data_IF_714705358213
#
_entry.id   IF_714705358213
#
_cell.length_a   1.000
_cell.length_b   1.000
_cell.length_c   1.000
_cell.angle_alpha   90.00
_cell.angle_beta   90.00
_cell.angle_gamma   90.00
#
_symmetry.space_group_name_H-M   'P 1'
#
loop_
_entity.id
_entity.type
_entity.pdbx_description
1 polymer ?
#
# COMPACT_ATOMS: atom_id res chain seq x y z
N UNK A 1 -6.11 -20.39 11.42
CA UNK A 1 -4.91 -20.14 11.99
C UNK A 1 -5.10 -20.52 13.34
N UNK A 2 -5.55 -19.54 14.33
CA UNK A 2 -6.22 -19.26 15.63
C UNK A 2 -7.29 -20.26 16.05
N UNK A 3 -7.91 -20.28 15.27
CA UNK A 3 -9.39 -21.72 15.35
C UNK A 3 -9.00 -22.49 14.58
N UNK A 4 -7.76 -23.05 13.94
CA UNK A 4 -7.42 -23.90 13.49
C UNK A 4 -8.31 -24.38 11.83
N UNK A 5 -8.96 -23.24 11.43
CA UNK A 5 -9.74 -23.34 10.57
C UNK A 5 -8.71 -23.36 9.28
N UNK A 6 -7.67 -22.85 8.80
CA UNK A 6 -6.58 -22.87 7.94
C UNK A 6 -5.21 -23.52 8.32
N UNK A 7 -4.34 -23.65 7.96
CA UNK A 7 -3.41 -23.81 7.83
C UNK A 7 -2.11 -22.67 7.22
N UNK A 8 -2.79 -21.82 6.26
CA UNK A 8 -2.10 -20.61 5.90
C UNK A 8 -2.87 -19.83 5.62
N UNK A 9 -2.43 -18.64 5.81
CA UNK A 9 -3.04 -17.46 5.71
C UNK A 9 -2.22 -16.25 4.74
N UNK A 10 -2.80 -15.35 4.21
CA UNK A 10 -2.14 -14.26 3.38
C UNK A 10 -2.18 -12.92 4.07
N UNK A 11 -1.81 -12.29 5.10
CA UNK A 11 -1.56 -11.39 6.10
C UNK A 11 -0.63 -10.05 5.74
N UNK A 12 -1.60 -8.90 5.79
CA UNK A 12 -0.72 -7.67 5.95
C UNK A 12 0.40 -7.03 7.26
N UNK A 13 1.61 -7.08 6.99
CA UNK A 13 2.53 -6.85 8.31
C UNK A 13 1.94 -5.86 9.01
N UNK A 14 1.51 -4.68 8.34
CA UNK A 14 1.16 -3.49 9.17
C UNK A 14 -0.08 -4.24 10.25
N UNK A 15 -0.79 -4.67 9.53
CA UNK A 15 -2.57 -5.07 10.27
C UNK A 15 -2.75 -6.46 10.73
N UNK A 16 -3.32 -7.66 10.08
CA UNK A 16 -3.70 -8.80 10.70
C UNK A 16 -2.36 -9.54 10.93
N UNK A 17 -0.96 -9.78 10.58
CA UNK A 17 -0.13 -9.99 11.04
C UNK A 17 0.30 -9.70 12.74
N UNK A 18 0.05 -8.50 13.09
CA UNK A 18 -0.03 -7.82 14.47
C UNK A 18 -0.74 -8.65 15.41
N UNK A 19 -1.99 -9.04 14.61
CA UNK A 19 -3.47 -9.78 14.73
C UNK A 19 -3.19 -10.98 15.32
N UNK A 20 -2.26 -11.50 14.64
CA UNK A 20 -2.02 -13.26 14.47
C UNK A 20 -1.09 -13.27 16.31
N UNK A 21 -0.14 -12.20 16.27
CA UNK A 21 0.61 -12.11 17.51
C UNK A 21 0.27 -11.57 18.77
N UNK A 22 -1.03 -10.59 18.79
CA UNK A 22 -1.87 -10.13 19.94
C UNK A 22 -2.66 -11.42 20.48
N UNK A 23 -2.68 -12.48 19.64
CA UNK A 23 -3.89 -13.93 19.86
C UNK A 23 -2.86 -14.44 20.48
N UNK A 24 -1.46 -14.54 20.91
CA UNK A 24 -0.82 -15.27 21.60
C UNK A 24 -0.01 -16.07 20.41
N UNK A 25 0.48 -16.16 19.56
CA UNK A 25 0.90 -16.57 18.34
C UNK A 25 2.41 -16.26 18.42
N UNK A 26 3.54 -16.84 19.10
CA UNK A 26 4.78 -16.26 18.59
C UNK A 26 5.60 -16.28 17.01
N UNK A 27 6.32 -15.31 17.06
CA UNK A 27 6.69 -15.62 15.35
C UNK A 27 7.98 -16.82 15.56
N UNK A 28 8.22 -17.22 16.45
CA UNK A 28 8.98 -18.47 15.90
C UNK A 28 8.26 -19.95 15.98
N UNK A 29 6.94 -19.44 16.04
CA UNK A 29 6.14 -20.48 15.66
C UNK A 29 5.38 -20.60 14.56
N UNK A 30 5.76 -19.33 13.63
CA UNK A 30 5.45 -18.98 12.62
C UNK A 30 6.66 -19.17 11.21
N UNK A 31 6.19 -19.35 10.09
CA UNK A 31 6.60 -19.66 8.81
C UNK A 31 6.27 -18.53 7.69
N UNK A 32 6.99 -17.36 8.01
CA UNK A 32 6.46 -16.25 6.82
C UNK A 32 7.29 -16.18 5.47
N UNK A 33 6.26 -16.41 4.47
CA UNK A 33 6.53 -16.07 2.88
C UNK A 33 6.63 -14.63 2.70
N UNK A 34 7.49 -13.55 2.30
CA UNK A 34 7.36 -12.34 1.66
C UNK A 34 6.88 -11.84 0.55
N UNK A 35 6.20 -11.87 -0.28
CA UNK A 35 5.92 -11.77 -1.75
C UNK A 35 7.08 -11.40 -2.70
N UNK A 36 7.51 -10.29 -1.95
CA UNK A 36 8.82 -9.80 -2.89
C UNK A 36 10.08 -10.69 -2.55
N UNK A 37 10.25 -12.12 -1.69
CA UNK A 37 10.94 -12.53 -1.70
C UNK A 37 10.59 -14.38 -2.87
N UNK A 38 9.63 -14.07 -3.41
CA UNK A 38 8.61 -15.05 -3.73
C UNK A 38 8.28 -14.63 -5.40
N UNK A 39 8.61 -13.27 -5.51
CA UNK A 39 8.66 -12.97 -6.61
C UNK A 39 7.19 -12.39 -7.27
N UNK A 40 6.05 -12.47 -6.21
CA UNK A 40 4.79 -12.50 -6.89
C UNK A 40 3.84 -11.19 -6.04
N UNK A 41 4.59 -10.36 -5.44
CA UNK A 41 4.51 -9.47 -4.80
C UNK A 41 3.53 -8.21 -6.22
N UNK A 42 2.87 -7.73 -5.65
CA UNK A 42 1.79 -6.81 -6.11
C UNK A 42 1.38 -5.48 -5.82
N UNK A 43 1.63 -4.23 -6.56
CA UNK A 43 1.50 -3.24 -6.17
C UNK A 43 -0.72 -3.33 -5.27
N UNK A 44 -0.31 -2.96 -4.50
CA UNK A 44 -1.83 -2.91 -3.35
C UNK A 44 -2.39 -1.30 -3.90
N UNK A 45 -1.96 -0.51 -3.38
CA UNK A 45 -2.34 0.84 -3.18
C UNK A 45 -2.26 1.85 -4.67
N UNK A 46 -2.71 2.59 -4.73
CA UNK A 46 -2.48 3.75 -5.95
C UNK A 46 -3.75 5.24 -5.65
N UNK A 47 -3.10 6.03 -6.72
CA UNK A 47 -3.81 7.21 -6.77
C UNK A 47 -4.33 6.84 -8.29
N UNK A 48 -5.79 7.31 -8.29
CA UNK A 48 -6.59 7.21 -9.68
C UNK A 48 -7.15 8.59 -9.81
N UNK A 49 -6.83 8.60 -11.30
CA UNK A 49 -8.26 9.55 -11.88
C UNK A 49 -8.28 9.42 -12.96
N UNK A 50 -9.46 9.45 -13.84
CA UNK A 50 -9.82 9.64 -15.21
C UNK A 50 -8.95 10.24 -16.03
N UNK A 51 -8.45 9.10 -17.09
CA UNK A 51 -7.30 9.71 -17.92
C UNK A 51 -8.54 10.94 -18.68
N UNK A 52 -9.78 11.27 -18.97
CA UNK A 52 -10.09 12.60 -19.38
C UNK A 52 -9.78 13.58 -18.45
N UNK A 53 -9.92 13.60 -17.17
CA UNK A 53 -9.61 15.08 -16.34
C UNK A 53 -8.06 15.14 -16.76
N UNK A 54 -7.22 14.70 -17.07
CA UNK A 54 -5.41 15.02 -17.08
C UNK A 54 -5.60 15.75 -18.16
N UNK A 55 -6.51 16.01 -19.13
CA UNK A 55 -6.17 17.07 -20.42
C UNK A 55 -6.79 18.16 -20.12
N UNK A 56 -7.74 18.15 -18.96
CA UNK A 56 -8.39 19.83 -18.68
C UNK A 56 -6.66 20.35 -17.90
N UNK A 57 -6.02 20.83 -18.31
CA UNK A 57 -4.87 21.97 -17.50
C UNK A 57 -5.43 22.48 -15.98
N UNK A 58 -6.49 22.43 -15.76
CA UNK A 58 -6.40 23.24 -14.49
C UNK A 58 -6.70 22.12 -13.90
N UNK A 59 -7.34 20.82 -13.73
CA UNK A 59 -7.32 19.58 -13.12
C UNK A 59 -5.70 18.96 -13.04
N UNK A 60 -5.00 19.04 -13.79
CA UNK A 60 -4.08 18.39 -14.20
C UNK A 60 -2.99 19.17 -12.58
N UNK A 61 -3.02 20.45 -12.65
CA UNK A 61 -2.04 21.41 -11.83
C UNK A 61 -2.62 21.09 -10.11
N UNK A 62 -4.40 20.82 -10.11
CA UNK A 62 -4.85 20.70 -9.08
C UNK A 62 -4.23 18.94 -8.92
N UNK A 63 -4.14 18.30 -9.42
CA UNK A 63 -3.50 17.11 -9.37
C UNK A 63 -1.60 17.28 -8.44
N UNK A 64 -1.19 17.76 -9.12
CA UNK A 64 0.29 18.11 -8.90
C UNK A 64 0.55 18.87 -7.33
N UNK A 65 -0.61 19.70 -7.14
CA UNK A 65 -0.62 20.00 -6.20
C UNK A 65 -0.69 19.04 -5.06
N UNK A 66 -2.03 18.31 -5.17
CA UNK A 66 -2.52 16.79 -4.03
C UNK A 66 -1.50 15.99 -4.07
N UNK A 67 -1.11 15.64 -4.81
CA UNK A 67 0.24 14.78 -4.80
C UNK A 67 1.24 14.80 -4.50
N UNK A 68 1.89 16.21 -4.51
CA UNK A 68 2.83 16.85 -3.89
C UNK A 68 2.36 16.61 -2.10
N UNK A 69 1.18 17.49 -2.08
CA UNK A 69 0.60 17.20 -0.36
C UNK A 69 0.60 15.78 0.43
N UNK A 70 0.14 14.67 -0.63
CA UNK A 70 0.37 13.54 -0.01
C UNK A 70 1.46 12.59 0.10
N UNK A 71 2.38 13.03 -0.57
CA UNK A 71 4.01 12.64 -0.55
C UNK A 71 4.60 13.47 0.67
N UNK A 72 4.62 15.01 0.54
CA UNK A 72 4.92 15.32 2.39
C UNK A 72 4.20 15.00 3.41
N UNK A 73 2.86 14.68 3.53
CA UNK A 73 2.04 13.80 4.34
C UNK A 73 2.67 12.59 4.92
N UNK A 74 2.79 11.60 3.84
CA UNK A 74 3.64 10.28 4.19
C UNK A 74 5.22 10.27 4.90
N UNK A 75 5.33 11.03 4.20
CA UNK A 75 7.06 11.53 4.83
C UNK A 75 6.93 12.41 6.46
N UNK A 76 5.72 13.09 6.70
CA UNK A 76 5.44 13.99 7.81
C UNK A 76 4.97 12.49 8.85
N UNK A 77 4.23 11.27 8.04
CA UNK A 77 3.48 10.57 9.33
C UNK A 77 4.61 9.15 9.40
N UNK A 78 5.86 9.33 8.52
CA UNK A 78 6.59 8.63 8.69
C UNK A 78 7.78 8.86 9.80
N UNK A 79 7.77 10.51 10.09
CA UNK A 79 8.80 10.85 11.16
C UNK A 79 7.87 11.27 12.24
N UNK A 80 6.99 11.10 12.50
CA UNK A 80 5.76 11.68 13.40
C UNK A 80 4.52 10.28 13.56
N UNK A 81 5.09 9.30 13.72
CA UNK A 81 4.33 8.06 13.56
C UNK A 81 3.11 8.41 15.00
N UNK A 82 3.36 8.81 15.97
CA UNK A 82 2.42 8.85 17.09
C UNK A 82 1.09 10.00 16.62
N UNK A 83 1.82 10.93 15.92
CA UNK A 83 0.56 12.29 15.60
C UNK A 83 -0.03 11.35 14.39
N UNK A 84 0.80 10.79 13.54
CA UNK A 84 -0.32 10.13 11.99
C UNK A 84 -1.51 9.40 12.68
N UNK A 85 -1.05 8.45 14.04
CA UNK A 85 -1.46 7.64 14.60
C UNK A 85 -2.89 8.09 15.39
N UNK A 86 -2.80 9.46 15.92
CA UNK A 86 -4.00 10.04 16.48
C UNK A 86 -5.00 10.76 15.18
N UNK A 87 -4.06 11.42 14.01
CA UNK A 87 -5.41 12.01 12.98
C UNK A 87 -6.39 10.45 12.46
N UNK A 88 -5.87 9.36 12.66
CA UNK A 88 -6.27 8.34 12.04
C UNK A 88 -7.32 8.12 13.22
N UNK A 89 -7.07 7.94 14.72
CA UNK A 89 -8.15 7.64 15.63
C UNK A 89 -9.09 8.88 15.93
N UNK A 90 -8.76 9.92 15.67
CA UNK A 90 -9.59 10.93 15.49
C UNK A 90 -10.55 11.16 14.60
N UNK A 91 -10.79 10.50 13.26
CA UNK A 91 -11.17 9.93 12.11
C UNK A 91 -11.90 8.70 11.98
N UNK A 92 -11.67 7.94 13.28
CA UNK A 92 -11.94 6.39 13.67
C UNK A 92 -13.95 6.81 13.86
N UNK A 93 -14.25 6.60 13.20
CA UNK A 93 -16.15 6.43 13.45
C UNK A 93 -16.63 5.50 13.87
N UNK A 94 -16.42 4.14 13.87
CA UNK A 94 -16.55 2.85 14.56
C UNK A 94 -15.65 2.85 15.44
N UNK A 95 -15.34 3.11 16.13
CA UNK A 95 -14.31 3.18 17.97
C UNK A 95 -13.63 1.64 17.56
N UNK A 96 -13.33 0.99 16.70
CA UNK A 96 -12.61 -0.67 16.68
C UNK A 96 -11.17 -0.09 16.58
N UNK A 97 -10.25 1.40 16.46
CA UNK A 97 -8.78 1.60 16.53
C UNK A 97 -8.10 1.89 17.60
N UNK A 98 -7.07 1.10 17.95
CA UNK A 98 -6.57 1.56 19.01
C UNK A 98 -5.18 2.26 18.66
N UNK A 99 -4.20 3.14 20.00
CA UNK A 99 -3.63 3.92 19.59
C UNK A 99 -1.96 2.95 19.37
N UNK A 100 -2.24 2.35 19.96
CA UNK A 100 -0.91 0.80 20.07
C UNK A 100 -1.04 0.35 19.28
N UNK A 101 -2.51 -0.08 18.15
CA UNK A 101 -2.36 -0.62 17.03
C UNK A 101 -2.25 0.27 15.73
N UNK A 102 -2.75 1.56 15.82
CA UNK A 102 -2.07 2.28 14.68
C UNK A 102 -0.96 2.77 14.36
N UNK A 103 -0.22 3.24 15.85
CA UNK A 103 0.98 3.33 15.88
C UNK A 103 2.34 1.89 15.37
N UNK A 104 1.57 0.61 15.75
CA UNK A 104 2.12 -0.83 15.17
C UNK A 104 2.20 -0.79 13.79
N UNK A 105 0.67 -0.02 13.08
CA UNK A 105 0.65 -0.18 11.45
C UNK A 105 1.81 0.71 11.09
N UNK A 106 1.27 2.08 11.34
CA UNK A 106 2.20 3.19 11.22
C UNK A 106 3.88 3.04 11.21
N UNK A 107 4.33 1.86 12.31
CA UNK A 107 5.79 2.01 11.91
C UNK A 107 6.16 0.65 11.15
N UNK A 108 5.52 -0.14 10.24
CA UNK A 108 5.39 -1.27 9.26
C UNK A 108 5.37 -0.27 8.23
N UNK A 109 4.29 0.19 7.90
CA UNK A 109 4.14 1.13 6.48
C UNK A 109 5.14 2.16 6.41
N UNK A 110 6.05 2.41 7.43
CA UNK A 110 7.14 3.66 7.46
C UNK A 110 8.78 2.44 6.91
N UNK A 111 8.53 1.23 7.27
CA UNK A 111 9.26 0.55 6.40
C UNK A 111 9.13 -0.26 5.12
N UNK A 112 7.82 -0.05 4.64
CA UNK A 112 7.17 -0.32 3.45
C UNK A 112 7.77 0.89 2.23
N UNK A 113 8.01 2.12 3.04
CA UNK A 113 7.54 3.13 2.54
C UNK A 113 9.50 3.38 2.19
N UNK A 114 10.27 3.16 3.09
CA UNK A 114 11.28 3.19 3.14
C UNK A 114 12.22 3.89 1.98
N UNK A 115 12.96 4.72 1.53
CA UNK A 115 14.35 4.96 0.26
C UNK A 115 12.78 5.24 -0.94
N UNK A 116 11.62 4.85 -0.72
CA UNK A 116 10.67 5.48 -2.23
C UNK A 116 10.08 7.16 -1.78
N UNK A 117 9.94 7.84 -2.61
CA UNK A 117 9.50 9.07 -2.80
C UNK A 117 8.32 8.96 -3.31
N UNK A 118 7.36 8.08 -3.91
CA UNK A 118 6.11 8.03 -3.85
C UNK A 118 5.78 7.78 -5.61
N UNK A 119 7.17 7.52 -6.36
CA UNK A 119 7.19 7.39 -7.92
C UNK A 119 6.52 5.96 -7.50
N UNK A 120 5.71 5.87 -8.84
CA UNK A 120 5.65 4.39 -9.29
C UNK A 120 7.00 4.04 -10.34
N UNK A 121 7.09 2.34 -9.56
CA UNK A 121 8.54 1.70 -10.34
C UNK A 121 7.56 1.12 -11.87
N UNK A 122 8.01 1.18 -12.52
CA UNK A 122 7.31 0.66 -13.96
C UNK A 122 7.56 -1.02 -13.73
N UNK A 123 8.59 -1.46 -12.96
CA UNK A 123 9.30 -2.80 -12.54
C UNK A 123 7.99 -3.80 -12.01
N UNK A 124 7.68 -2.77 -10.76
CA UNK A 124 7.07 -3.07 -9.74
C UNK A 124 5.38 -3.41 -10.39
N UNK A 125 4.97 -2.49 -11.50
CA UNK A 125 3.37 -2.46 -12.66
C UNK A 125 4.28 -3.49 -13.31
N UNK A 126 4.84 -3.94 -13.95
CA UNK A 126 5.25 -5.17 -15.01
C UNK A 126 4.70 -6.35 -14.44
N UNK A 127 5.76 -6.26 -13.20
CA UNK A 127 5.53 -7.58 -11.86
C UNK A 127 4.13 -7.82 -11.67
N UNK A 128 3.23 -6.90 -11.43
CA UNK A 128 2.39 -6.96 -11.26
C UNK A 128 1.30 -6.96 -11.97
N UNK A 129 1.13 -7.13 -13.50
CA UNK A 129 0.62 -7.35 -14.36
C UNK A 129 0.84 -8.66 -14.70
N UNK A 130 2.21 -9.54 -15.16
CA UNK A 130 2.80 -10.45 -14.80
C UNK A 130 1.87 -12.02 -13.75
N UNK A 131 2.27 -10.98 -12.59
CA UNK A 131 1.35 -12.01 -11.83
C UNK A 131 -0.18 -12.36 -11.80
N UNK A 132 -1.00 -10.88 -11.93
CA UNK A 132 -2.31 -11.15 -12.75
C UNK A 132 -3.16 -11.91 -13.94
N UNK A 133 -1.68 -12.31 -14.74
CA UNK A 133 -1.88 -12.80 -15.95
C UNK A 133 -1.38 -14.15 -16.01
N UNK A 134 -0.84 -14.81 -14.43
CA UNK A 134 -0.16 -15.89 -14.36
C UNK A 134 -1.27 -17.08 -13.97
N UNK A 135 -2.42 -16.70 -14.14
CA UNK A 135 -3.56 -17.40 -13.22
C UNK A 135 -4.29 -18.74 -13.89
N UNK A 136 -2.95 -19.37 -15.32
CA UNK A 136 -3.38 -20.39 -15.98
C UNK A 136 -4.81 -20.09 -16.72
N UNK A 137 -5.50 -21.39 -16.24
CA UNK A 137 -6.81 -21.28 -16.82
C UNK A 137 -7.79 -20.61 -16.23
N UNK A 138 -7.77 -19.13 -14.68
CA UNK A 138 -8.14 -18.82 -14.57
C UNK A 138 -7.27 -16.93 -14.17
N UNK A 139 -6.98 -16.85 -14.75
CA UNK A 139 -5.85 -15.20 -14.61
C UNK A 139 -7.01 -14.32 -14.27
N UNK A 140 -6.75 -13.50 -13.45
CA UNK A 140 -7.13 -12.45 -13.00
C UNK A 140 -7.87 -11.10 -14.11
N UNK A 141 -6.79 -11.23 -15.04
CA UNK A 141 -7.17 -10.23 -15.93
C UNK A 141 -6.72 -11.17 -17.63
N UNK A 142 -7.12 -10.98 -18.50
CA UNK A 142 -6.99 -11.86 -19.66
C UNK A 142 -6.00 -10.92 -20.60
N UNK A 143 -5.84 -9.24 -20.20
CA UNK A 143 -5.14 -8.84 -21.75
C UNK A 143 -3.91 -7.75 -20.66
N UNK A 144 -3.31 -7.46 -21.42
CA UNK A 144 -2.29 -6.29 -20.69
C UNK A 144 -2.91 -4.95 -20.79
N UNK A 145 -2.64 -4.39 -19.86
CA UNK A 145 -3.13 -3.22 -19.65
C UNK A 145 -2.48 -2.00 -20.60
N UNK A 146 -3.16 -0.84 -21.19
CA UNK A 146 -2.31 -0.18 -21.70
C UNK A 146 -2.51 1.23 -21.34
N UNK A 147 -1.78 1.98 -21.48
CA UNK A 147 -2.12 3.08 -20.84
C UNK A 147 -2.40 3.45 -19.43
N UNK A 148 -2.16 2.53 -18.64
CA UNK A 148 -3.06 2.44 -17.24
C UNK A 148 -2.70 3.64 -16.03
N UNK A 149 -1.41 3.66 -16.25
CA UNK A 149 -0.51 4.70 -15.56
C UNK A 149 0.04 5.63 -16.03
N UNK A 150 0.42 6.82 -15.42
CA UNK A 150 1.54 7.91 -16.09
C UNK A 150 2.49 8.83 -14.84
N UNK A 151 3.47 9.16 -15.29
CA UNK A 151 4.35 10.14 -14.59
C UNK A 151 3.88 11.30 -14.30
N UNK A 152 3.19 12.22 -15.53
CA UNK A 152 3.14 13.16 -15.84
C UNK A 152 3.00 14.49 -14.77
N UNK A 153 2.17 13.54 -13.46
CA UNK A 153 1.73 14.51 -12.49
C UNK A 153 2.76 14.76 -11.54
N UNK A 154 2.88 13.26 -11.25
CA UNK A 154 4.26 12.77 -10.04
C UNK A 154 5.68 13.61 -10.39
N UNK A 155 6.17 13.79 -11.65
CA UNK A 155 7.37 14.30 -12.23
C UNK A 155 7.44 15.56 -12.06
N UNK A 156 5.73 16.26 -11.74
CA UNK A 156 5.91 17.61 -12.15
C UNK A 156 5.80 17.94 -9.92
N UNK A 157 4.68 16.80 -9.33
CA UNK A 157 4.72 17.41 -7.70
C UNK A 157 6.42 17.46 -7.25
N UNK A 158 7.26 16.34 -7.44
CA UNK A 158 8.57 16.49 -7.47
C UNK A 158 9.66 17.05 -7.53
N UNK A 159 9.03 18.19 -8.63
CA UNK A 159 9.78 19.10 -8.46
C UNK A 159 9.94 20.43 -7.52
#
# INVERSE_FOLDING_TARGET
>A
LLQRQADCISTMTYNEFGQVLDAGVSEDELVTFKYEDQGVATLEDGIYALEDNLKDPAFADKMVRFVRASMKGWKYAEANPSEAANIVLDNDESGAQTEAHQLRMMGEIAKLTAGSNGTLDPADYERTVATLMAGGSDPVITAKPSGAWTHAITDKALK
#
